data_IF_713312356544
#
_entry.id   IF_713312356544
#
_cell.length_a   1.000
_cell.length_b   1.000
_cell.length_c   1.000
_cell.angle_alpha   90.00
_cell.angle_beta   90.00
_cell.angle_gamma   90.00
#
_symmetry.space_group_name_H-M   'P 1'
#
loop_
_entity.id
_entity.type
_entity.pdbx_description
1 polymer ?
#
# COMPACT_ATOMS: atom_id res chain seq x y z
N UNK A 1 23.13 29.30 40.96
CA UNK A 1 22.36 27.70 40.50
C UNK A 1 21.34 27.85 40.33
N UNK A 2 20.36 28.28 39.53
CA UNK A 2 18.90 28.21 39.46
C UNK A 2 18.10 26.73 39.89
N UNK A 3 17.88 26.27 40.90
CA UNK A 3 16.99 25.09 40.74
C UNK A 3 15.66 25.31 39.91
N UNK A 4 16.06 24.57 38.98
CA UNK A 4 14.53 24.33 38.02
C UNK A 4 13.35 23.39 38.77
N UNK A 5 11.99 24.37 39.25
CA UNK A 5 11.41 23.76 39.71
C UNK A 5 10.49 22.39 39.09
N UNK A 6 10.99 21.18 39.28
CA UNK A 6 10.33 19.94 39.15
C UNK A 6 8.92 19.58 39.26
N UNK A 7 8.06 20.26 39.81
CA UNK A 7 6.60 20.16 40.57
C UNK A 7 6.00 20.46 39.07
N UNK A 8 5.85 21.58 38.03
CA UNK A 8 5.10 21.57 37.16
C UNK A 8 5.48 20.55 36.38
N UNK A 9 6.14 19.51 36.09
CA UNK A 9 6.83 18.66 35.12
C UNK A 9 6.16 17.25 35.21
N UNK A 10 6.08 17.26 36.77
CA UNK A 10 5.08 16.42 37.48
C UNK A 10 3.62 16.02 37.84
N UNK A 11 3.39 17.20 37.68
CA UNK A 11 1.77 17.61 37.50
C UNK A 11 1.86 17.64 35.88
N UNK A 12 2.11 17.77 35.05
CA UNK A 12 2.15 16.96 33.39
C UNK A 12 2.03 15.95 33.29
N UNK A 13 3.22 14.78 34.12
CA UNK A 13 3.40 13.63 33.72
C UNK A 13 2.18 12.27 34.56
N UNK A 14 1.60 13.36 35.72
CA UNK A 14 0.47 12.73 36.28
C UNK A 14 -1.37 13.26 35.58
N UNK A 15 -1.05 14.52 35.33
CA UNK A 15 -2.04 14.30 33.97
C UNK A 15 -2.32 13.65 32.50
N UNK A 16 -1.25 13.50 32.12
CA UNK A 16 -1.02 12.66 30.77
C UNK A 16 -1.34 11.28 31.80
N UNK A 17 -0.79 10.29 32.33
CA UNK A 17 -0.31 9.28 32.94
C UNK A 17 -2.36 9.14 33.18
N UNK A 18 -2.74 10.31 33.67
CA UNK A 18 -4.14 9.67 34.36
C UNK A 18 -5.49 9.67 32.94
N UNK A 19 -4.92 10.48 31.78
CA UNK A 19 -5.49 10.61 30.85
C UNK A 19 -5.20 9.69 30.09
N UNK A 20 -3.69 9.26 29.84
CA UNK A 20 -4.17 7.75 28.96
C UNK A 20 -4.71 6.50 29.99
N UNK A 21 -4.43 6.37 31.09
CA UNK A 21 -4.92 5.14 31.58
C UNK A 21 -6.79 5.32 31.50
N UNK A 22 -7.52 6.83 31.34
CA UNK A 22 -8.78 6.76 31.05
C UNK A 22 -8.92 6.09 29.86
N UNK A 23 -7.83 6.87 29.07
CA UNK A 23 -8.48 6.11 27.09
C UNK A 23 -7.90 4.57 27.33
N UNK A 24 -6.97 3.91 27.87
CA UNK A 24 -6.85 3.09 27.58
C UNK A 24 -8.33 1.67 28.78
N UNK A 25 -8.87 2.20 29.67
CA UNK A 25 -9.95 1.20 30.46
C UNK A 25 -11.23 1.79 30.43
N UNK A 26 -11.32 3.07 29.35
CA UNK A 26 -12.91 3.82 29.01
C UNK A 26 -13.42 3.75 27.73
N UNK A 27 -12.62 3.67 27.23
CA UNK A 27 -12.87 3.80 25.58
C UNK A 27 -12.68 2.61 24.92
N UNK A 28 -14.30 2.25 24.83
CA UNK A 28 -14.67 0.63 23.77
C UNK A 28 -14.16 1.49 22.75
N UNK A 29 -13.38 0.83 21.84
CA UNK A 29 -13.18 0.94 20.30
C UNK A 29 -13.71 0.36 19.42
N UNK A 30 -14.45 0.37 18.93
CA UNK A 30 -15.22 -0.05 17.63
C UNK A 30 -14.41 -0.13 16.36
N UNK A 31 -14.09 -1.58 16.28
CA UNK A 31 -13.13 -1.62 15.04
C UNK A 31 -14.40 -1.71 13.75
N UNK A 32 -14.13 -0.83 12.77
CA UNK A 32 -15.17 -0.82 11.43
C UNK A 32 -14.28 -1.42 10.91
N UNK A 33 -14.88 -2.71 10.37
CA UNK A 33 -14.33 -3.90 9.65
C UNK A 33 -14.61 -3.56 7.84
N UNK A 34 -15.55 -2.57 7.73
CA UNK A 34 -15.45 -1.96 6.28
C UNK A 34 -14.40 -1.18 5.73
N UNK A 35 -13.50 -1.87 4.63
CA UNK A 35 -12.01 -1.54 4.10
C UNK A 35 -13.04 -0.25 3.31
N UNK A 36 -12.09 0.90 3.00
CA UNK A 36 -12.51 2.21 2.16
C UNK A 36 -12.22 1.97 0.65
N UNK A 37 -11.66 0.72 0.08
CA UNK A 37 -11.20 0.10 -1.15
C UNK A 37 -12.02 -1.19 -1.25
N UNK A 38 -12.13 -1.91 -2.31
CA UNK A 38 -12.39 -3.26 -2.64
C UNK A 38 -10.85 -3.64 -2.61
N UNK A 39 -11.03 -4.54 -2.20
CA UNK A 39 -9.82 -5.53 -1.96
C UNK A 39 -9.73 -6.46 -3.50
N UNK A 40 -9.97 -5.94 -4.46
CA UNK A 40 -10.23 -6.21 -6.07
C UNK A 40 -9.30 -5.88 -6.44
N UNK A 41 -8.54 -6.17 -8.08
CA UNK A 41 -8.01 -6.04 -8.77
C UNK A 41 -9.05 -6.13 -10.45
N UNK A 42 -9.15 -5.29 -10.95
CA UNK A 42 -10.21 -5.34 -12.34
C UNK A 42 -9.33 -6.13 -13.53
N UNK A 43 -9.89 -7.60 -13.99
CA UNK A 43 -8.87 -7.61 -14.56
C UNK A 43 -8.78 -6.81 -16.08
N UNK A 44 -9.53 -6.04 -16.71
CA UNK A 44 -9.35 -5.07 -17.38
C UNK A 44 -9.73 -4.20 -16.89
N UNK A 45 -8.76 -3.11 -17.62
CA UNK A 45 -9.10 -0.88 -17.18
C UNK A 45 -8.57 -0.54 -18.93
N UNK A 46 -10.21 -0.15 -19.74
CA UNK A 46 -9.64 0.17 -20.91
C UNK A 46 -8.82 -0.76 -21.57
N UNK A 47 -7.54 0.10 -22.20
CA UNK A 47 -6.48 -0.58 -23.04
C UNK A 47 -6.00 -1.57 -22.13
N UNK A 48 -5.73 -1.54 -20.59
CA UNK A 48 -4.74 -2.70 -19.96
C UNK A 48 -5.72 -3.47 -19.64
N UNK A 49 -4.73 -4.90 -19.89
CA UNK A 49 -4.91 -6.17 -19.20
C UNK A 49 -4.31 -6.54 -18.24
N UNK A 50 -5.44 -6.83 -17.22
CA UNK A 50 -4.56 -6.81 -15.58
C UNK A 50 -4.70 -8.50 -15.17
N UNK A 51 -3.54 -8.96 -14.60
CA UNK A 51 -3.25 -10.27 -14.24
C UNK A 51 -2.88 -10.44 -12.74
N UNK A 52 -3.25 -10.99 -11.87
CA UNK A 52 -3.52 -11.20 -10.57
C UNK A 52 -2.15 -12.02 -10.70
N UNK A 53 -1.80 -11.76 -9.42
CA UNK A 53 -0.77 -12.83 -8.86
C UNK A 53 -0.93 -14.00 -7.76
N UNK A 54 -0.46 -14.75 -7.81
CA UNK A 54 -0.49 -15.98 -6.61
C UNK A 54 0.63 -16.43 -6.36
N UNK A 55 1.46 -16.68 -5.00
CA UNK A 55 2.27 -17.00 -4.55
C UNK A 55 2.69 -18.23 -4.03
N UNK A 56 3.52 -19.12 -4.37
CA UNK A 56 3.95 -20.47 -3.71
C UNK A 56 4.45 -19.59 -2.40
N UNK A 57 4.12 -20.59 -1.45
CA UNK A 57 4.97 -20.64 -0.08
C UNK A 57 5.76 -21.87 0.67
N UNK A 58 5.92 -22.62 -0.97
CA UNK A 58 7.44 -23.35 -0.90
C UNK A 58 8.60 -22.37 -0.38
N UNK A 59 9.48 -22.76 0.37
CA UNK A 59 10.76 -22.22 0.99
C UNK A 59 11.78 -22.34 -0.13
N UNK A 60 12.01 -23.84 -0.36
CA UNK A 60 13.02 -24.00 -0.81
C UNK A 60 12.60 -23.61 -2.90
N UNK A 61 11.38 -23.09 -2.84
CA UNK A 61 11.39 -22.89 -4.32
C UNK A 61 10.85 -22.12 -4.56
N UNK A 62 10.43 -20.45 -3.92
CA UNK A 62 9.12 -19.44 -4.42
C UNK A 62 9.22 -19.19 -5.45
N UNK A 63 8.13 -19.47 -6.05
CA UNK A 63 7.46 -18.97 -7.01
C UNK A 63 6.44 -18.08 -7.02
N UNK A 64 6.15 -17.28 -8.80
CA UNK A 64 5.19 -16.15 -8.47
C UNK A 64 4.61 -16.82 -10.11
N UNK A 65 2.85 -17.09 -10.15
CA UNK A 65 1.99 -17.43 -10.94
C UNK A 65 1.30 -16.04 -11.38
N UNK A 66 0.81 -15.97 -12.43
CA UNK A 66 -0.34 -15.30 -13.07
C UNK A 66 -1.50 -16.13 -12.75
N UNK A 67 -2.43 -15.23 -12.70
CA UNK A 67 -3.72 -16.08 -12.84
C UNK A 67 -4.02 -16.84 -14.19
N UNK A 68 -3.87 -15.93 -15.22
CA UNK A 68 -4.15 -16.59 -16.58
C UNK A 68 -3.10 -17.70 -16.80
N UNK A 69 -2.18 -17.68 -16.43
CA UNK A 69 -1.27 -19.15 -16.36
C UNK A 69 -1.54 -20.55 -15.62
N UNK A 70 -2.51 -20.14 -14.78
CA UNK A 70 -2.96 -21.36 -13.82
C UNK A 70 -4.64 -21.85 -14.54
N UNK A 71 -4.57 -22.96 -14.25
CA UNK A 71 -6.20 -24.17 -14.52
C UNK A 71 -6.55 -23.48 -13.57
N UNK A 72 -6.59 -23.37 -12.55
CA UNK A 72 -7.49 -23.23 -10.87
C UNK A 72 -6.28 -22.05 -10.58
N UNK A 73 -6.92 -21.04 -10.27
CA UNK A 73 -6.04 -20.14 -9.61
C UNK A 73 -5.90 -19.87 -8.28
N UNK A 74 -6.47 -20.57 -7.67
CA UNK A 74 -5.45 -20.99 -6.05
C UNK A 74 -4.93 -21.98 -6.07
N UNK A 75 -4.47 -22.80 -6.96
CA UNK A 75 -3.60 -24.29 -6.79
C UNK A 75 -2.15 -24.17 -7.59
N UNK A 76 -1.27 -24.40 -7.24
CA UNK A 76 0.46 -24.44 -7.50
C UNK A 76 -0.06 -25.38 -8.44
N UNK A 77 0.22 -25.58 -10.10
CA UNK A 77 0.57 -26.59 -11.03
C UNK A 77 1.17 -27.72 -10.74
N UNK A 78 2.59 -27.05 -10.04
CA UNK A 78 4.03 -28.43 -9.74
C UNK A 78 3.38 -29.22 -8.59
N UNK A 79 3.29 -28.60 -7.69
CA UNK A 79 3.26 -29.54 -6.28
C UNK A 79 1.70 -29.75 -5.41
N UNK A 80 0.91 -29.47 -6.17
CA UNK A 80 -0.59 -29.49 -6.19
C UNK A 80 -1.71 -28.57 -4.68
N UNK A 81 -0.22 -27.81 -3.84
CA UNK A 81 -0.63 -26.80 -2.88
C UNK A 81 -1.24 -25.65 -3.11
N UNK A 82 -1.87 -25.22 -2.34
CA UNK A 82 -2.84 -23.75 -2.42
C UNK A 82 -1.16 -22.47 -2.14
N UNK A 83 -2.26 -21.85 -3.33
CA UNK A 83 -1.77 -20.54 -3.88
C UNK A 83 -1.69 -19.31 -2.84
N UNK A 84 -1.22 -18.30 -2.23
CA UNK A 84 -1.36 -16.96 -1.79
C UNK A 84 -1.59 -15.86 -2.16
N UNK A 85 -1.93 -14.83 -1.86
CA UNK A 85 -2.05 -13.65 -2.44
C UNK A 85 -0.89 -12.46 -2.37
N UNK A 86 -0.12 -13.44 -0.73
CA UNK A 86 1.57 -12.58 -0.78
C UNK A 86 2.31 -13.55 -1.06
N UNK A 87 3.35 -12.71 -0.92
CA UNK A 87 4.71 -14.03 -0.66
C UNK A 87 4.99 -14.58 0.53
N UNK A 88 5.76 -15.61 0.55
CA UNK A 88 5.76 -16.35 2.20
C UNK A 88 6.69 -15.12 2.92
N UNK A 89 7.64 -14.39 2.12
CA UNK A 89 8.39 -13.66 3.21
C UNK A 89 7.95 -12.35 3.56
N UNK A 90 6.62 -12.10 2.89
CA UNK A 90 5.72 -11.20 3.21
C UNK A 90 4.69 -11.60 4.50
N UNK A 91 4.77 -12.97 4.30
CA UNK A 91 3.71 -13.66 5.36
C UNK A 91 4.40 -13.83 6.32
N UNK A 92 5.63 -14.14 6.49
CA UNK A 92 6.19 -14.01 8.11
C UNK A 92 6.94 -12.39 8.49
N UNK A 93 6.84 -11.77 7.54
CA UNK A 93 7.25 -10.35 7.86
C UNK A 93 5.99 -9.33 8.66
N UNK A 94 4.80 -9.85 8.78
CA UNK A 94 3.49 -8.74 9.05
C UNK A 94 2.53 -9.98 9.47
N UNK A 95 1.55 -9.11 9.76
CA UNK A 95 0.61 -9.60 10.42
C UNK A 95 -0.28 -10.52 9.90
N UNK A 96 -0.50 -11.77 10.82
CA UNK A 96 -1.29 -12.86 9.61
C UNK A 96 -2.90 -12.41 9.27
N UNK A 97 -3.22 -10.84 9.79
CA UNK A 97 -4.32 -10.47 9.38
C UNK A 97 -4.13 -9.38 8.23
N UNK A 98 -3.22 -9.29 7.98
CA UNK A 98 -2.95 -8.04 6.65
C UNK A 98 -3.82 -9.10 5.09
N UNK A 99 -4.08 -8.24 4.21
CA UNK A 99 -4.67 -9.06 3.16
C UNK A 99 -3.76 -8.21 2.11
N UNK A 100 -3.46 -8.82 0.95
CA UNK A 100 -2.71 -8.27 -0.49
C UNK A 100 -3.85 -8.89 -1.39
N UNK A 101 -4.18 -7.64 -2.78
CA UNK A 101 -4.23 -8.33 -3.77
C UNK A 101 -3.24 -7.50 -5.01
N UNK A 102 -2.80 -8.11 -5.65
CA UNK A 102 -1.55 -7.46 -6.52
C UNK A 102 -1.70 -8.19 -8.01
N UNK A 103 -1.66 -7.29 -9.22
CA UNK A 103 -2.10 -7.48 -10.58
C UNK A 103 -0.82 -7.09 -11.29
N UNK A 104 -0.44 -7.41 -12.16
CA UNK A 104 0.52 -6.83 -13.13
C UNK A 104 -0.24 -6.57 -14.39
N UNK A 105 -0.67 -5.19 -14.72
CA UNK A 105 -1.02 -4.11 -16.03
C UNK A 105 -0.29 -4.26 -17.54
N UNK A 106 -0.75 -5.22 -18.08
CA UNK A 106 -0.52 -4.74 -19.39
C UNK A 106 -0.86 -3.83 -20.55
N UNK A 107 -0.38 -3.44 -21.45
CA UNK A 107 -1.03 -2.78 -22.35
C UNK A 107 -0.88 -3.00 -23.80
N UNK A 108 -1.41 -2.62 -24.97
CA UNK A 108 -0.51 -2.94 -26.55
C UNK A 108 0.63 -2.15 -26.88
N UNK A 109 1.20 -1.06 -25.89
CA UNK A 109 2.27 -0.10 -26.22
C UNK A 109 3.35 -0.31 -25.09
N UNK A 110 3.56 -2.03 -24.82
CA UNK A 110 4.93 -2.38 -24.41
C UNK A 110 4.86 -2.05 -22.77
N UNK A 111 3.24 -0.86 -22.12
CA UNK A 111 3.34 -0.56 -20.74
C UNK A 111 3.42 -1.63 -20.00
N UNK A 112 4.05 -1.81 -18.70
CA UNK A 112 4.14 -2.61 -17.38
C UNK A 112 4.00 -2.25 -16.38
N UNK A 113 3.11 -2.20 -15.76
CA UNK A 113 2.74 -1.80 -14.47
C UNK A 113 2.15 -2.74 -13.38
N UNK A 114 3.13 -2.87 -12.44
CA UNK A 114 2.98 -3.81 -11.14
C UNK A 114 1.65 -2.53 -10.23
N UNK A 115 0.69 -3.27 -9.59
CA UNK A 115 -0.01 -2.77 -8.96
C UNK A 115 -0.32 -3.86 -7.53
N UNK A 116 -0.40 -2.85 -6.14
CA UNK A 116 -0.75 -3.78 -5.27
C UNK A 116 -1.17 -2.67 -3.50
N UNK A 117 -2.32 -3.78 -3.43
CA UNK A 117 -3.02 -3.32 -3.02
C UNK A 117 -3.05 -3.75 -1.06
N UNK A 118 -2.34 -3.01 -0.20
CA UNK A 118 -2.52 -4.24 1.02
C UNK A 118 -3.22 -3.19 2.03
N UNK A 119 -4.04 -4.32 3.04
CA UNK A 119 -5.10 -3.93 3.77
C UNK A 119 -4.23 -3.98 4.80
N UNK A 120 -4.51 -3.13 5.86
CA UNK A 120 -4.16 -3.56 7.02
C UNK A 120 -4.86 -4.29 8.09
N UNK A 121 -4.87 -5.36 9.17
CA UNK A 121 -5.24 -6.03 9.58
C UNK A 121 -6.15 -4.81 11.19
N UNK A 122 -6.32 -5.67 12.10
CA UNK A 122 -6.22 -5.23 13.70
C UNK A 122 -4.92 -4.50 14.08
N UNK A 123 -3.66 -5.02 13.67
CA UNK A 123 -2.49 -5.19 13.87
C UNK A 123 -1.87 -3.74 13.28
N UNK A 124 -1.59 -2.88 13.60
CA UNK A 124 -1.00 -1.61 12.99
C UNK A 124 -0.11 -1.17 11.90
N UNK A 125 0.99 -2.23 12.55
CA UNK A 125 2.44 -2.86 11.83
C UNK A 125 2.22 -2.87 9.91
N UNK A 126 1.08 -3.73 10.09
CA UNK A 126 0.90 -4.01 8.67
C UNK A 126 1.21 -3.00 7.30
N UNK A 127 1.10 -1.92 7.52
CA UNK A 127 1.38 -1.14 6.55
C UNK A 127 2.76 0.12 6.78
N UNK A 128 3.68 -0.38 6.24
CA UNK A 128 4.93 1.02 6.92
C UNK A 128 5.09 1.75 5.88
N UNK A 129 6.32 2.41 6.04
CA UNK A 129 6.56 3.68 4.62
C UNK A 129 7.05 2.43 3.59
N UNK A 130 7.21 2.72 2.45
CA UNK A 130 7.63 2.18 1.02
C UNK A 130 8.90 1.70 1.13
N UNK A 131 9.64 3.11 1.40
CA UNK A 131 11.20 3.06 1.34
C UNK A 131 11.96 2.09 2.24
N UNK A 132 11.06 1.54 3.34
CA UNK A 132 12.16 0.36 3.77
C UNK A 132 11.53 -0.94 3.41
N UNK A 133 10.60 -1.34 2.93
CA UNK A 133 10.77 -2.45 2.45
C UNK A 133 11.35 -2.51 0.49
N UNK A 134 11.78 -1.25 -0.03
CA UNK A 134 12.04 -0.68 -1.15
C UNK A 134 13.55 -1.23 -0.95
N UNK A 135 13.96 -0.19 -0.12
CA UNK A 135 15.61 -0.76 0.20
C UNK A 135 16.03 -1.93 0.45
N UNK A 136 15.14 -2.57 1.73
CA UNK A 136 15.08 -3.94 2.07
C UNK A 136 14.89 -4.94 0.45
N UNK A 137 14.14 -4.69 -0.44
CA UNK A 137 14.35 -5.38 -1.91
C UNK A 137 15.52 -5.42 -2.93
N UNK A 138 16.87 -3.95 -2.31
CA UNK A 138 17.47 -3.81 -3.17
C UNK A 138 17.57 -2.45 -3.69
N UNK A 139 16.42 -1.85 -3.84
CA UNK A 139 16.81 -0.73 -4.31
C UNK A 139 17.05 0.49 -3.62
N UNK A 140 17.67 1.81 -4.55
CA UNK A 140 18.15 3.04 -3.93
C UNK A 140 16.96 3.77 -4.27
N UNK A 141 16.43 4.72 -3.43
CA UNK A 141 15.75 5.62 -3.52
C UNK A 141 16.77 6.97 -4.31
N UNK A 142 16.34 7.46 -5.25
CA UNK A 142 16.98 8.63 -6.35
C UNK A 142 16.36 9.79 -6.02
N UNK A 143 15.31 9.76 -5.80
CA UNK A 143 14.16 11.06 -5.31
C UNK A 143 12.64 11.03 -4.75
N UNK A 144 12.19 11.74 -4.22
CA UNK A 144 10.93 11.77 -3.89
C UNK A 144 10.03 12.72 -4.20
N UNK A 145 9.00 12.61 -4.96
CA UNK A 145 8.21 13.72 -5.64
C UNK A 145 6.55 13.52 -5.30
N UNK A 146 5.95 14.95 -4.90
CA UNK A 146 4.28 14.66 -4.73
C UNK A 146 3.70 15.18 -6.24
N UNK A 147 2.68 14.10 -6.44
CA UNK A 147 1.87 14.79 -7.69
C UNK A 147 0.64 14.71 -7.47
N UNK A 148 -0.23 15.56 -8.17
CA UNK A 148 -1.85 15.49 -8.27
C UNK A 148 -2.25 14.51 -9.84
N UNK A 149 -2.80 13.83 -9.25
CA UNK A 149 -3.88 13.45 -10.52
C UNK A 149 -5.12 13.65 -10.44
N UNK A 150 -5.51 14.03 -11.51
CA UNK A 150 -6.73 14.48 -11.30
C UNK A 150 -8.02 13.63 -11.82
N UNK A 151 -9.02 13.83 -10.60
CA UNK A 151 -10.22 13.08 -10.85
C UNK A 151 -11.38 13.19 -11.07
N UNK A 152 -12.48 13.09 -12.04
CA UNK A 152 -13.31 13.25 -12.49
C UNK A 152 -14.34 13.36 -11.09
N UNK A 153 -14.95 14.91 -10.89
CA UNK A 153 -15.84 15.02 -10.28
C UNK A 153 -15.57 15.45 -8.92
N UNK A 154 -14.18 15.30 -8.17
CA UNK A 154 -13.31 15.58 -7.17
C UNK A 154 -12.28 16.26 -7.08
N UNK A 155 -11.82 16.51 -5.59
CA UNK A 155 -10.43 17.00 -5.72
C UNK A 155 -8.99 15.87 -6.18
N UNK A 156 -8.13 16.37 -6.90
CA UNK A 156 -7.08 15.47 -7.41
C UNK A 156 -6.70 14.58 -6.24
N UNK A 157 -6.82 12.94 -6.63
CA UNK A 157 -5.59 12.43 -5.74
C UNK A 157 -4.28 12.93 -5.17
N UNK A 158 -3.80 13.06 -4.51
CA UNK A 158 -2.33 13.53 -4.33
C UNK A 158 -1.36 11.60 -3.82
N UNK A 159 -0.54 11.64 -4.65
CA UNK A 159 0.54 10.41 -4.59
C UNK A 159 1.46 11.02 -4.18
N UNK A 160 2.56 10.30 -3.32
CA UNK A 160 3.92 10.38 -3.64
C UNK A 160 4.48 9.16 -4.38
N UNK A 161 5.54 9.62 -5.34
CA UNK A 161 6.48 9.09 -6.18
C UNK A 161 7.54 8.80 -5.88
N UNK A 162 8.23 7.44 -5.60
CA UNK A 162 9.99 7.33 -5.01
C UNK A 162 10.04 7.15 -6.80
N UNK A 163 11.52 7.71 -7.20
CA UNK A 163 11.92 7.45 -8.35
C UNK A 163 13.29 6.07 -7.24
N UNK A 164 13.09 4.91 -8.08
CA UNK A 164 14.19 3.82 -7.60
C UNK A 164 15.21 3.64 -8.47
N UNK A 165 16.27 2.52 -8.17
CA UNK A 165 16.71 2.35 -9.01
C UNK A 165 17.71 0.97 -8.00
N UNK A 166 17.92 -0.56 -9.09
CA UNK A 166 18.44 -1.45 -8.72
C UNK A 166 19.32 -1.73 -9.78
N UNK A 167 20.81 -1.87 -9.40
CA UNK A 167 21.99 -2.47 -10.04
C UNK A 167 21.61 -3.80 -9.83
N UNK A 168 21.88 -4.92 -11.03
CA UNK A 168 21.91 -6.01 -11.02
C UNK A 168 22.67 -6.42 -12.14
N UNK A 169 23.44 -8.21 -12.00
CA UNK A 169 24.47 -8.64 -13.12
C UNK A 169 23.35 -9.22 -14.20
N UNK A 170 23.64 -9.13 -15.40
CA UNK A 170 22.58 -9.64 -16.40
C UNK A 170 23.47 -11.18 -16.91
N UNK A 171 22.64 -12.09 -17.54
CA UNK A 171 23.17 -13.19 -18.09
C UNK A 171 24.30 -13.04 -18.30
N UNK A 172 25.04 -12.03 -19.26
CA UNK A 172 26.67 -11.97 -19.50
C UNK A 172 27.25 -11.28 -18.40
N UNK A 173 26.83 -11.56 -17.30
CA UNK A 173 28.21 -10.65 -16.39
C UNK A 173 27.72 -9.33 -16.15
N UNK A 174 27.37 -8.80 -17.21
CA UNK A 174 27.11 -7.23 -16.90
C UNK A 174 26.67 -6.61 -16.10
N UNK A 175 27.21 -5.59 -15.31
CA UNK A 175 25.72 -4.49 -14.28
C UNK A 175 25.41 -3.96 -14.68
N UNK A 176 24.35 -3.92 -14.94
CA UNK A 176 23.04 -3.32 -15.28
C UNK A 176 22.22 -1.85 -14.39
N UNK A 177 21.67 -1.16 -14.52
CA UNK A 177 20.80 -0.41 -13.52
C UNK A 177 19.18 -0.76 -14.01
N UNK A 178 18.19 -1.49 -13.47
CA UNK A 178 17.09 -1.12 -13.63
C UNK A 178 16.35 0.18 -12.77
N UNK A 179 16.23 1.13 -13.32
CA UNK A 179 15.29 2.35 -13.31
C UNK A 179 13.85 2.12 -13.09
N UNK A 180 13.09 2.43 -11.91
CA UNK A 180 11.99 2.31 -11.61
C UNK A 180 11.28 3.32 -11.08
N UNK A 181 9.95 3.14 -11.07
CA UNK A 181 9.32 4.33 -10.15
C UNK A 181 8.35 3.53 -8.85
N UNK A 182 7.68 4.50 -8.04
CA UNK A 182 7.05 3.28 -7.51
C UNK A 182 6.22 4.79 -6.52
N UNK A 183 5.05 4.81 -7.32
CA UNK A 183 3.88 5.50 -6.79
C UNK A 183 2.78 5.17 -5.92
N UNK A 184 2.34 5.74 -4.43
CA UNK A 184 1.85 5.52 -3.53
C UNK A 184 1.03 6.28 -2.59
N UNK A 185 -0.02 6.40 -2.61
CA UNK A 185 -0.81 6.57 -1.62
C UNK A 185 -1.71 5.43 -0.56
N UNK A 186 -2.66 6.41 0.52
CA UNK A 186 -2.86 5.51 1.62
C UNK A 186 -4.35 5.98 1.63
N UNK A 187 -5.51 4.80 1.54
CA UNK A 187 -7.07 5.40 1.32
C UNK A 187 -7.13 4.42 3.04
N UNK A 188 -8.27 5.38 3.87
CA UNK A 188 -9.22 5.09 4.76
C UNK A 188 -10.29 5.07 4.49
N UNK A 189 -11.42 5.21 5.68
CA UNK A 189 -12.68 5.12 5.19
C UNK A 189 -13.28 6.33 4.35
N UNK A 190 -12.83 7.28 4.66
CA UNK A 190 -13.36 8.68 4.69
C UNK A 190 -12.39 9.70 3.82
N UNK A 191 -10.92 9.26 3.49
CA UNK A 191 -9.60 10.04 3.76
C UNK A 191 -8.77 9.17 2.71
N UNK A 192 -8.13 10.38 1.88
CA UNK A 192 -6.62 9.87 1.47
C UNK A 192 -5.39 10.45 2.12
N UNK A 193 -4.34 9.96 1.74
CA UNK A 193 -3.14 10.46 2.25
C UNK A 193 -2.08 9.55 1.36
N UNK A 194 -1.00 10.86 0.78
CA UNK A 194 -0.03 10.27 0.31
C UNK A 194 1.68 10.05 1.51
N UNK A 195 0.59 10.74 2.94
CA UNK A 195 1.81 11.02 3.98
C UNK A 195 1.19 9.93 5.31
N UNK A 196 2.27 8.97 5.11
CA UNK A 196 2.53 8.18 6.03
C UNK A 196 2.47 9.18 7.92
N UNK A 197 2.59 9.97 8.30
CA UNK A 197 2.78 10.67 9.40
C UNK A 197 0.81 11.50 9.46
N UNK A 198 0.43 11.68 8.24
CA UNK A 198 -0.76 12.06 8.31
C UNK A 198 -1.62 10.88 8.72
N UNK A 199 -1.49 9.61 8.00
CA UNK A 199 -2.17 8.23 8.29
C UNK A 199 -2.08 8.44 9.52
N UNK A 200 -0.97 8.05 10.28
CA UNK A 200 -0.47 8.14 12.12
C UNK A 200 -1.51 9.22 12.67
N UNK A 201 -1.66 10.08 12.46
CA UNK A 201 -2.03 11.25 13.09
C UNK A 201 -3.88 10.73 13.27
N UNK A 202 -4.90 10.82 12.08
CA UNK A 202 -5.45 10.18 11.53
C UNK A 202 -6.07 8.83 12.51
N UNK A 203 -5.41 8.19 12.62
CA UNK A 203 -5.33 6.35 13.44
C UNK A 203 -5.47 7.02 14.51
N UNK A 204 -5.00 8.22 15.47
CA UNK A 204 -5.03 8.54 16.74
C UNK A 204 -6.09 9.02 17.05
N UNK A 205 -6.43 9.92 15.94
CA UNK A 205 -7.45 10.88 16.17
C UNK A 205 -8.91 10.39 16.15
N UNK A 206 -9.00 9.71 15.38
CA UNK A 206 -9.95 8.66 15.06
C UNK A 206 -10.86 7.78 16.69
N UNK A 207 -9.33 7.11 17.37
CA UNK A 207 -9.84 6.12 17.81
C UNK A 207 -9.87 6.83 19.42
N UNK A 208 -9.57 8.01 19.55
CA UNK A 208 -9.46 8.69 20.95
C UNK A 208 -10.71 9.93 20.56
N UNK A 209 -11.17 10.41 19.46
CA UNK A 209 -12.49 11.44 19.46
C UNK A 209 -13.55 10.60 18.42
N UNK A 210 -13.23 9.67 18.13
CA UNK A 210 -14.60 8.76 17.60
C UNK A 210 -14.85 7.52 18.22
N UNK A 211 -13.68 6.65 19.17
CA UNK A 211 -14.04 5.85 19.07
C UNK A 211 -13.91 4.65 17.97
N UNK A 212 -13.66 4.45 17.12
CA UNK A 212 -13.14 3.52 16.08
C UNK A 212 -11.88 3.90 15.32
N UNK A 213 -11.81 2.21 15.34
CA UNK A 213 -10.35 2.15 14.39
C UNK A 213 -10.89 1.66 12.96
N UNK A 214 -10.46 2.48 12.39
CA UNK A 214 -10.66 1.98 10.48
C UNK A 214 -9.64 1.11 9.94
N UNK A 215 -9.81 0.48 9.28
CA UNK A 215 -8.69 -0.48 8.40
C UNK A 215 -8.15 0.29 7.48
N UNK A 216 -7.19 0.73 6.95
CA UNK A 216 -6.29 1.35 6.14
C UNK A 216 -5.82 0.66 5.13
N UNK A 217 -6.33 0.99 3.74
CA UNK A 217 -5.32 0.47 2.95
C UNK A 217 -3.85 1.22 1.94
N UNK A 218 -2.80 0.64 1.62
CA UNK A 218 -2.17 0.90 0.84
C UNK A 218 -2.11 0.74 -0.23
N UNK A 219 -1.87 1.14 -1.12
CA UNK A 219 -1.90 1.04 -2.87
C UNK A 219 -0.86 2.01 -3.11
N UNK A 220 -0.25 0.67 -4.63
CA UNK A 220 0.70 1.03 -5.07
C UNK A 220 0.82 0.57 -6.36
N UNK A 221 1.52 1.81 -6.77
CA UNK A 221 1.39 1.76 -8.56
C UNK A 221 2.55 1.73 -8.69
N UNK A 222 3.88 1.11 -9.82
CA UNK A 222 5.23 1.23 -10.03
C UNK A 222 5.17 0.54 -10.98
N UNK A 223 6.20 0.76 -11.68
CA UNK A 223 6.76 0.60 -13.64
C UNK A 223 8.21 0.95 -13.42
N UNK A 224 8.48 0.87 -14.65
CA UNK A 224 10.16 0.81 -15.28
C UNK A 224 10.22 2.52 -15.90
N UNK A 225 11.02 3.04 -15.64
CA UNK A 225 11.69 4.26 -16.52
C UNK A 225 12.85 4.15 -17.34
N UNK A 226 12.66 4.99 -18.82
CA UNK A 226 13.96 4.44 -19.78
C UNK A 226 15.39 4.74 -19.01
N UNK A 227 15.44 5.60 -17.88
CA UNK A 227 16.95 6.06 -17.84
C UNK A 227 16.62 6.75 -16.54
N UNK A 228 17.65 7.11 -15.96
CA UNK A 228 17.43 8.30 -14.79
C UNK A 228 16.94 9.28 -14.78
N UNK A 229 17.33 9.74 -15.99
CA UNK A 229 16.48 11.23 -16.25
C UNK A 229 14.95 11.33 -16.67
N UNK A 230 14.78 10.10 -17.38
CA UNK A 230 13.23 9.53 -18.11
C UNK A 230 12.02 10.58 -17.08
N UNK A 231 11.44 11.22 -17.70
CA UNK A 231 9.85 11.99 -17.00
C UNK A 231 8.66 11.55 -17.90
N UNK A 232 8.81 10.89 -18.81
CA UNK A 232 7.30 10.22 -19.84
C UNK A 232 6.39 9.05 -18.84
N UNK A 233 7.34 8.14 -18.03
CA UNK A 233 6.49 7.48 -17.34
C UNK A 233 5.52 7.89 -16.37
N UNK A 234 5.92 9.44 -16.17
CA UNK A 234 4.49 9.88 -15.08
C UNK A 234 3.29 10.58 -15.88
N UNK A 235 3.69 10.77 -17.22
CA UNK A 235 1.92 11.11 -17.80
C UNK A 235 1.21 9.25 -17.77
N UNK A 236 2.26 8.28 -18.32
CA UNK A 236 1.44 7.25 -18.67
C UNK A 236 1.09 6.92 -17.01
N UNK A 237 1.57 7.17 -15.99
CA UNK A 237 1.33 6.61 -14.33
C UNK A 237 -0.12 7.25 -14.55
N UNK A 238 -0.29 8.89 -14.73
CA UNK A 238 -1.49 9.54 -13.87
C UNK A 238 -2.80 9.18 -14.70
N UNK A 239 -2.46 8.53 -15.70
CA UNK A 239 -3.20 8.18 -16.93
C UNK A 239 -3.69 6.82 -16.77
N UNK A 240 -3.30 5.92 -16.39
CA UNK A 240 -3.27 4.52 -15.43
C UNK A 240 -3.88 4.39 -14.38
N UNK A 241 -3.57 5.09 -13.46
CA UNK A 241 -4.30 5.64 -12.14
C UNK A 241 -5.69 6.28 -11.97
N UNK A 242 -5.72 7.27 -12.76
CA UNK A 242 -6.94 7.56 -13.25
C UNK A 242 -7.93 7.40 -14.00
N UNK A 243 -7.70 5.85 -14.27
CA UNK A 243 -8.56 5.02 -14.77
C UNK A 243 -8.74 3.18 -13.94
N UNK A 244 -7.69 3.57 -12.84
CA UNK A 244 -7.69 2.68 -12.24
C UNK A 244 -8.79 2.52 -10.89
N UNK A 245 -8.46 4.05 -10.48
CA UNK A 245 -8.79 4.53 -9.55
C UNK A 245 -10.66 4.37 -9.03
N UNK A 246 -11.85 4.50 -9.96
CA UNK A 246 -13.11 4.42 -10.08
C UNK A 246 -13.27 2.80 -9.44
N UNK A 247 -12.58 2.06 -10.31
CA UNK A 247 -12.22 0.32 -9.55
C UNK A 247 -12.03 -0.08 -7.84
N UNK A 248 -11.34 1.08 -7.47
CA UNK A 248 -10.22 0.90 -6.12
C UNK A 248 -11.55 0.90 -4.88
N UNK A 249 -12.62 1.86 -5.34
CA UNK A 249 -13.71 2.72 -4.16
C UNK A 249 -14.76 1.66 -4.23
N UNK A 250 -15.52 1.85 -2.94
CA UNK A 250 -16.67 1.21 -2.28
C UNK A 250 -17.36 2.54 -2.62
N UNK A 251 -18.20 2.07 -3.03
CA UNK A 251 -19.39 3.43 -3.51
C UNK A 251 -20.74 3.16 -2.47
N UNK A 252 -20.56 3.99 -1.16
CA UNK A 252 -20.87 4.51 -0.47
C UNK A 252 -22.62 5.19 -0.92
N UNK A 253 -22.82 5.18 -1.62
CA UNK A 253 -23.92 5.57 -2.25
C UNK A 253 -25.29 5.19 -2.42
N UNK A 254 -25.22 3.63 -1.69
CA UNK A 254 -26.33 2.63 -1.51
C UNK A 254 -26.77 2.04 -0.24
N UNK A 255 -26.37 3.10 0.56
CA UNK A 255 -27.00 2.73 2.60
C UNK A 255 -27.32 3.40 2.83
N UNK A 256 -28.59 4.23 2.63
CA UNK A 256 -30.16 4.97 2.89
C UNK A 256 -31.12 5.10 2.08
N UNK A 257 -32.11 4.02 1.66
CA UNK A 257 -33.11 4.08 1.89
C UNK A 257 -33.82 2.44 2.10
N UNK A 258 -33.96 2.07 3.29
CA UNK A 258 -35.08 1.35 4.13
C UNK A 258 -35.67 1.72 5.33
#
# INVERSE_FOLDING_TARGET
MEIRSLTPHLTLIGLLVLTALALAFTVDVTLSDTPGVRMELPSQIDDWSGDELRYSHDRDNPKQYRVSELELPDIDPETGKKLFTMSYAEYEALPHDTEFVKSIYTNNTDGNVFVSIVLSGKERNSIHRPQRCLVGQGNTIVGTERMEIPLAGREPLKVDVLKTERRYRNANGEMQTYYGYYAYWFVGQSRETPSHYERMFWLAWDRVVHSVAHRWAYIAVSGQRADENSQDYKQDMKDFVEKLYPYLLIDHSRHDKS
#
